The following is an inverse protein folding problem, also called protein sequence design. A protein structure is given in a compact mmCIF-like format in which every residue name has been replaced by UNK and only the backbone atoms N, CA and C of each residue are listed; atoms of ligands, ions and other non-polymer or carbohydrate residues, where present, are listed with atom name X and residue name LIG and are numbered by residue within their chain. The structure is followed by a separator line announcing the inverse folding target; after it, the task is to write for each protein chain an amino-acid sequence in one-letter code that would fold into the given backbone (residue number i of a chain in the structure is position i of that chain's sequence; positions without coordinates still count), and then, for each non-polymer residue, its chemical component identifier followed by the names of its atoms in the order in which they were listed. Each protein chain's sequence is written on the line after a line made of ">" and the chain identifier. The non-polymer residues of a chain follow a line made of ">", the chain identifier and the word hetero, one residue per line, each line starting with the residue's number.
data_IF_838487234990
#
_entry.id   IF_838487234990
#
_cell.length_a   1.000
_cell.length_b   1.000
_cell.length_c   1.000
_cell.angle_alpha   90.00
_cell.angle_beta   90.00
_cell.angle_gamma   90.00
#
_symmetry.space_group_name_H-M   'P 1'
#
loop_
_entity.id
_entity.type
_entity.pdbx_description
1 polymer ?
#
# COMPACT_ATOMS: atom_id res chain seq x y z
N UNK A 1 16.69 -6.79 8.14
CA UNK A 1 15.11 -6.83 8.65
C UNK A 1 15.25 -6.80 10.30
N UNK A 2 15.77 -7.55 10.81
CA UNK A 2 15.33 -7.57 12.26
C UNK A 2 15.78 -6.60 13.24
N UNK A 3 16.69 -5.64 12.78
CA UNK A 3 16.64 -4.30 13.25
C UNK A 3 15.85 -2.98 13.66
N UNK A 4 15.28 -3.39 12.13
CA UNK A 4 14.07 -1.97 11.62
C UNK A 4 12.99 -2.75 12.19
N UNK A 5 12.44 -4.19 12.25
CA UNK A 5 11.10 -4.64 13.05
C UNK A 5 10.99 -4.55 14.63
N UNK A 6 12.81 -4.55 15.02
CA UNK A 6 13.09 -4.46 16.60
C UNK A 6 13.22 -2.90 16.87
N UNK A 7 13.15 -1.99 15.96
CA UNK A 7 13.02 -0.49 15.98
C UNK A 7 11.75 0.00 16.27
N UNK A 8 10.36 -0.79 14.80
CA UNK A 8 9.56 -0.18 15.09
C UNK A 8 8.53 -0.68 17.14
N UNK A 9 9.12 -2.15 17.06
CA UNK A 9 8.41 -2.69 17.93
C UNK A 9 9.16 -2.12 19.72
N UNK A 10 10.31 -1.18 19.47
CA UNK A 10 10.71 -0.38 20.54
C UNK A 10 10.11 0.68 20.71
N UNK A 11 10.18 1.73 19.63
CA UNK A 11 9.96 3.02 19.44
C UNK A 11 8.72 3.02 18.66
N UNK A 12 7.68 2.33 18.85
CA UNK A 12 5.93 2.95 18.24
C UNK A 12 6.06 4.17 18.05
N UNK A 13 5.56 4.77 18.90
CA UNK A 13 5.08 6.30 19.03
C UNK A 13 6.26 7.50 18.23
N UNK A 14 7.06 6.84 17.97
CA UNK A 14 8.10 7.17 17.14
C UNK A 14 7.84 7.62 15.55
N UNK A 15 7.22 6.30 15.22
CA UNK A 15 7.42 5.62 14.37
C UNK A 15 5.88 5.92 13.63
N UNK A 16 5.10 5.49 14.37
CA UNK A 16 3.23 5.50 13.82
C UNK A 16 2.88 7.18 14.83
N UNK A 17 3.34 7.78 15.18
CA UNK A 17 2.87 9.26 15.60
C UNK A 17 3.50 10.19 15.68
N UNK A 18 4.92 10.06 15.28
CA UNK A 18 5.36 11.43 15.20
C UNK A 18 6.23 11.06 13.54
N UNK A 19 6.46 10.18 12.72
CA UNK A 19 6.37 9.75 11.43
C UNK A 19 5.19 9.24 10.88
N UNK A 20 4.21 9.47 11.80
CA UNK A 20 3.12 9.07 10.41
C UNK A 20 2.57 9.53 9.34
N UNK A 21 2.36 8.88 8.20
CA UNK A 21 3.07 9.11 7.27
C UNK A 21 1.62 9.80 6.36
N UNK A 22 1.45 11.27 6.60
CA UNK A 22 -0.06 11.84 6.20
C UNK A 22 0.17 12.02 4.26
N UNK A 23 1.33 11.97 4.01
CA UNK A 23 1.38 11.65 2.28
C UNK A 23 0.70 10.56 1.78
N UNK A 24 1.09 9.50 2.48
CA UNK A 24 0.21 7.68 2.28
C UNK A 24 -0.69 7.67 2.34
N UNK A 25 -1.27 8.89 3.41
CA UNK A 25 -2.84 9.34 3.92
C UNK A 25 -3.58 9.66 2.87
N UNK A 26 -3.28 10.62 2.59
CA UNK A 26 -3.89 11.62 2.04
C UNK A 26 -3.76 10.98 0.45
N UNK A 27 -2.45 10.66 0.05
CA UNK A 27 -2.39 9.95 -1.47
C UNK A 27 -3.58 8.29 -1.67
N UNK A 28 -3.61 7.63 -0.15
CA UNK A 28 -4.35 5.92 -0.60
C UNK A 28 -5.85 6.49 -0.19
N UNK A 29 -5.93 7.23 0.56
CA UNK A 29 -7.63 8.00 0.63
C UNK A 29 -8.11 8.53 0.03
N UNK A 30 -7.74 9.27 -0.89
CA UNK A 30 -7.98 9.79 -2.14
C UNK A 30 -8.46 8.54 -3.16
N UNK A 31 -7.36 8.08 -3.46
CA UNK A 31 -7.44 6.94 -4.28
C UNK A 31 -8.37 5.92 -4.20
N UNK A 32 -9.08 5.30 -2.95
CA UNK A 32 -9.82 4.20 -2.69
C UNK A 32 -10.72 5.12 -2.07
N UNK A 33 -11.23 6.11 -1.32
CA UNK A 33 -12.24 6.88 -1.49
C UNK A 33 -13.15 6.47 -3.06
N UNK A 34 -12.28 7.16 -4.22
CA UNK A 34 -12.74 7.02 -5.97
C UNK A 34 -13.37 5.89 -5.91
N UNK A 35 -12.42 4.66 -5.82
CA UNK A 35 -12.86 3.66 -5.75
C UNK A 35 -13.97 3.07 -5.24
N UNK A 36 -14.06 3.11 -4.11
CA UNK A 36 -15.56 3.16 -3.18
C UNK A 36 -17.02 3.62 -3.32
N UNK A 37 -16.60 4.99 -3.89
CA UNK A 37 -17.49 5.47 -4.69
C UNK A 37 -18.10 5.23 -5.65
N UNK A 38 -17.12 4.43 -6.93
CA UNK A 38 -17.34 3.93 -8.31
C UNK A 38 -18.48 2.90 -7.81
N UNK A 39 -17.60 1.75 -7.35
CA UNK A 39 -17.98 0.69 -6.90
C UNK A 39 -19.57 0.23 -6.41
N UNK A 40 -19.81 1.54 -5.67
CA UNK A 40 -21.53 1.71 -4.91
C UNK A 40 -21.98 2.75 -5.18
N UNK A 41 -21.61 2.81 -6.89
CA UNK A 41 -22.57 4.17 -7.22
C UNK A 41 -24.04 3.43 -8.25
N UNK A 42 -23.80 2.58 -8.37
CA UNK A 42 -24.88 1.35 -9.05
C UNK A 42 -26.03 1.53 -8.53
N UNK A 43 -25.50 2.02 -6.60
CA UNK A 43 -26.57 1.71 -5.57
C UNK A 43 -27.42 2.66 -5.11
N UNK A 44 -26.87 4.06 -6.11
CA UNK A 44 -27.04 5.16 -5.87
C UNK A 44 -26.41 6.23 -5.07
N UNK A 45 -26.43 7.62 -5.46
CA UNK A 45 -25.19 8.24 -5.60
C UNK A 45 -25.47 9.02 -3.55
N UNK A 46 -26.45 8.50 -2.92
CA UNK A 46 -26.05 8.80 -1.33
C UNK A 46 -25.48 7.28 -0.98
N UNK A 47 -25.43 6.25 -1.51
CA UNK A 47 -24.72 5.08 -0.94
C UNK A 47 -23.37 5.08 -1.43
N UNK A 48 -22.98 5.39 -2.51
CA UNK A 48 -21.70 6.01 -3.13
C UNK A 48 -20.86 7.19 -2.16
N UNK A 49 -21.43 7.97 -1.57
CA UNK A 49 -21.69 9.01 -0.83
C UNK A 49 -20.87 8.51 0.57
N UNK A 50 -21.88 8.02 1.00
CA UNK A 50 -21.50 7.02 2.60
C UNK A 50 -20.27 6.50 2.45
N UNK A 51 -19.80 5.62 1.58
CA UNK A 51 -19.30 4.69 0.98
C UNK A 51 -17.91 5.01 0.82
N UNK A 52 -17.83 6.55 0.07
CA UNK A 52 -16.56 7.31 -0.03
C UNK A 52 -15.70 8.08 1.41
N UNK A 53 -17.22 8.31 2.46
CA UNK A 53 -16.86 9.57 3.17
C UNK A 53 -16.59 8.36 4.35
N UNK A 54 -16.59 6.85 4.59
CA UNK A 54 -16.50 6.04 5.13
C UNK A 54 -14.79 5.36 4.75
N UNK A 55 -14.78 5.26 3.93
CA UNK A 55 -13.32 5.23 2.94
C UNK A 55 -12.60 6.52 3.48
N UNK A 56 -12.82 7.32 3.35
CA UNK A 56 -12.12 8.52 3.82
C UNK A 56 -11.35 8.61 5.14
N UNK A 57 -12.50 8.72 5.86
CA UNK A 57 -12.50 8.83 7.43
C UNK A 57 -11.20 7.59 8.02
N UNK A 58 -11.48 6.40 7.62
CA UNK A 58 -10.85 5.26 8.39
C UNK A 58 -9.64 4.73 7.50
N UNK A 59 -9.32 5.26 5.96
CA UNK A 59 -8.05 5.12 5.37
C UNK A 59 -7.43 6.63 5.72
N UNK A 60 -8.10 7.47 5.82
CA UNK A 60 -7.09 8.64 6.18
C UNK A 60 -6.12 8.78 7.73
N UNK A 61 -6.91 7.34 8.73
CA UNK A 61 -6.02 7.09 9.68
C UNK A 61 -4.35 5.88 9.48
N UNK A 62 -5.65 4.90 8.88
CA UNK A 62 -4.83 3.38 8.81
C UNK A 62 -3.90 3.63 7.75
N UNK A 63 -4.00 4.24 6.64
CA UNK A 63 -3.09 4.58 5.37
C UNK A 63 -1.79 5.36 5.90
N UNK A 64 -1.98 6.19 6.58
CA UNK A 64 -0.89 6.77 7.10
C UNK A 64 0.01 6.14 8.08
N UNK A 65 -0.47 5.10 9.23
CA UNK A 65 0.09 4.33 9.80
C UNK A 65 0.79 3.00 9.45
N UNK A 66 0.16 2.33 8.25
CA UNK A 66 0.56 1.54 7.21
C UNK A 66 1.71 2.17 6.12
N UNK A 67 1.69 3.29 6.35
CA UNK A 67 2.51 4.07 5.35
C UNK A 67 3.64 4.83 5.92
N UNK A 68 3.76 4.76 7.78
CA UNK A 68 4.86 4.86 8.69
C UNK A 68 5.83 3.52 8.85
N UNK A 69 4.72 2.01 8.62
CA UNK A 69 5.67 0.80 8.73
C UNK A 69 6.21 0.79 6.93
N UNK A 70 5.55 0.72 5.90
CA UNK A 70 6.27 0.80 4.72
C UNK A 70 7.30 1.58 4.73
N UNK A 71 7.43 2.92 5.55
CA UNK A 71 8.49 3.95 5.33
C UNK A 71 9.63 3.24 6.21
N UNK A 72 9.34 2.95 7.07
CA UNK A 72 10.57 2.16 7.85
C UNK A 72 10.83 0.88 7.07
N UNK A 73 10.42 0.12 6.84
CA UNK A 73 11.02 -0.80 5.75
C UNK A 73 11.59 -0.93 4.67
N UNK A 74 11.71 0.77 4.12
CA UNK A 74 12.38 1.05 3.17
C UNK A 74 14.14 0.95 3.40
N UNK A 75 14.09 1.01 4.57
CA UNK A 75 16.02 0.57 4.90
C UNK A 75 15.74 -0.94 5.32
N UNK A 76 14.89 -1.69 5.27
CA UNK A 76 15.17 -3.01 5.41
C UNK A 76 15.80 -3.56 4.43
N UNK A 77 17.10 -4.29 4.84
CA UNK A 77 17.83 -5.39 3.84
C UNK A 77 17.30 -6.49 4.47
N UNK A 78 17.65 -8.11 3.37
CA UNK A 78 17.29 -7.85 2.09
C UNK A 78 16.33 -7.31 1.83
N UNK A 79 15.84 -6.45 0.42
CA UNK A 79 14.78 -6.01 -0.62
C UNK A 79 13.43 -6.82 -0.40
N UNK A 80 13.78 -8.28 -1.02
CA UNK A 80 12.77 -9.10 -1.02
C UNK A 80 12.28 -9.45 -0.36
N UNK A 81 12.79 -9.30 1.65
CA UNK A 81 12.19 -9.42 2.26
C UNK A 81 11.24 -8.34 2.84
N UNK A 82 11.76 -7.29 3.05
CA UNK A 82 10.90 -6.15 3.23
C UNK A 82 9.92 -5.83 2.02
N UNK A 83 9.84 -6.17 0.91
CA UNK A 83 8.59 -6.16 -0.11
C UNK A 83 7.16 -7.57 0.51
N UNK A 84 8.12 -8.57 0.78
CA UNK A 84 7.56 -9.79 1.53
C UNK A 84 6.43 -9.39 2.28
N UNK A 85 7.50 -8.99 3.49
CA UNK A 85 6.52 -8.39 4.89
C UNK A 85 5.64 -7.23 4.56
N UNK A 86 5.87 -6.44 3.69
CA UNK A 86 4.94 -5.05 3.63
C UNK A 86 3.91 -6.09 2.90
N UNK A 87 4.11 -6.78 1.68
CA UNK A 87 2.72 -7.24 1.36
C UNK A 87 1.65 -8.63 2.03
N UNK A 88 2.34 -9.33 3.12
CA UNK A 88 1.82 -10.28 3.46
C UNK A 88 1.32 -9.44 4.98
N UNK A 89 2.19 -8.41 5.82
CA UNK A 89 1.89 -8.12 7.40
C UNK A 89 0.41 -7.24 7.09
N UNK A 90 1.10 -6.17 5.93
CA UNK A 90 0.24 -4.67 6.23
C UNK A 90 -1.00 -5.07 5.69
N UNK A 91 -1.86 -5.71 4.96
CA UNK A 91 -2.63 -6.01 3.77
C UNK A 91 -3.62 -6.52 5.18
N UNK A 92 -3.03 -7.72 5.77
CA UNK A 92 -3.83 -8.75 6.17
C UNK A 92 -4.56 -7.72 7.60
N UNK A 93 -3.33 -6.81 8.56
CA UNK A 93 -3.66 -6.08 9.21
C UNK A 93 -5.18 -4.66 8.71
N UNK A 94 -4.30 -4.37 7.22
CA UNK A 94 -5.62 -3.22 7.36
C UNK A 94 -6.90 -3.91 7.13
N UNK A 95 -6.98 -5.14 6.10
CA UNK A 95 -8.49 -5.44 5.71
C UNK A 95 -9.46 -5.84 6.57
N UNK A 96 -8.64 -6.55 7.47
CA UNK A 96 -9.51 -6.79 9.02
C UNK A 96 -10.25 -5.58 9.22
N UNK A 97 -9.81 -4.76 9.44
CA UNK A 97 -10.11 -3.51 10.12
C UNK A 97 -11.42 -2.75 8.87
N UNK A 98 -10.76 -2.85 7.76
CA UNK A 98 -11.88 -2.29 6.48
C UNK A 98 -13.13 -2.88 6.79
N UNK A 99 -12.83 -4.40 6.51
CA UNK A 99 -14.12 -5.30 6.70
C UNK A 99 -14.77 -4.82 7.77
N UNK A 100 -14.32 -4.73 8.87
CA UNK A 100 -15.15 -4.61 10.17
C UNK A 100 -15.89 -3.38 10.03
N UNK A 101 -15.31 -2.48 9.55
CA UNK A 101 -15.64 -0.82 9.44
C UNK A 101 -16.96 -0.87 8.88
N UNK A 102 -16.67 -1.34 7.29
CA UNK A 102 -17.96 -1.60 6.26
C UNK A 102 -18.58 -2.51 6.55
N UNK A 103 -18.47 -3.27 7.42
CA UNK A 103 -19.41 -3.99 7.75
C UNK A 103 -20.54 -3.55 8.65
N UNK A 104 -20.22 -2.76 9.44
CA UNK A 104 -20.62 -1.88 10.86
C UNK A 104 -21.36 -0.92 9.76
N UNK A 105 -20.80 -0.15 8.64
CA UNK A 105 -21.42 1.13 8.16
C UNK A 105 -22.74 0.67 7.09
N UNK A 106 -22.89 -0.87 6.85
CA UNK A 106 -24.22 -1.49 6.23
C UNK A 106 -23.55 -1.06 4.64
N UNK A 107 -22.17 -1.00 3.95
CA UNK A 107 -21.95 -1.14 2.49
C UNK A 107 -22.40 -1.74 1.84
N UNK A 108 -23.69 -1.91 0.44
CA UNK A 108 -24.44 -2.54 -0.13
C UNK A 108 -23.25 -3.66 -0.69
N UNK A 109 -22.32 -3.32 -1.45
CA UNK A 109 -21.31 -4.33 -2.65
C UNK A 109 -19.89 -4.74 -1.22
N UNK A 110 -20.01 -4.78 0.17
CA UNK A 110 -18.58 -4.72 0.99
C UNK A 110 -17.68 -6.29 0.00
N UNK A 111 -18.23 -7.12 -0.39
CA UNK A 111 -17.44 -7.99 -0.97
C UNK A 111 -16.45 -7.66 -2.15
N UNK A 112 -17.36 -7.15 -3.18
CA UNK A 112 -16.61 -6.40 -4.60
C UNK A 112 -16.00 -5.60 -4.02
N UNK A 113 -16.27 -4.61 -2.69
CA UNK A 113 -14.93 -3.10 -2.91
C UNK A 113 -13.93 -3.60 -1.83
N UNK A 114 -14.30 -4.73 -1.10
CA UNK A 114 -12.57 -5.18 -0.25
C UNK A 114 -12.28 -6.36 -1.43
N UNK A 115 -12.44 -6.89 -2.31
CA UNK A 115 -11.78 -7.60 -3.19
C UNK A 115 -10.65 -6.38 -4.19
N UNK A 116 -11.51 -5.46 -4.25
CA UNK A 116 -10.91 -4.60 -5.26
C UNK A 116 -9.91 -3.82 -4.72
N UNK A 117 -9.86 -3.07 -3.54
CA UNK A 117 -9.47 -2.66 -2.54
C UNK A 117 -8.05 -3.76 -2.16
N UNK A 118 -8.22 -5.10 -1.83
CA UNK A 118 -6.97 -6.20 -2.04
C UNK A 118 -6.43 -6.07 -2.95
N UNK A 119 -6.31 -6.13 -3.81
CA UNK A 119 -5.64 -6.10 -4.88
C UNK A 119 -5.09 -4.57 -5.55
N UNK A 120 -5.43 -4.12 -5.11
CA UNK A 120 -5.14 -1.96 -4.76
C UNK A 120 -4.06 -2.02 -4.23
N UNK A 121 -4.35 -2.55 -2.79
CA UNK A 121 -3.30 -2.55 -1.73
C UNK A 121 -2.01 -2.97 -2.09
N UNK A 122 -2.16 -4.40 -2.83
CA UNK A 122 -0.64 -5.28 -2.84
C UNK A 122 -0.23 -4.46 -4.08
N UNK A 123 -0.38 -3.69 -5.21
CA UNK A 123 0.24 -2.81 -5.59
C UNK A 123 0.90 -1.19 -4.91
N UNK A 124 -0.10 -0.68 -4.45
CA UNK A 124 0.19 0.47 -4.15
C UNK A 124 1.03 0.22 -2.58
N UNK A 125 1.17 -1.14 -1.78
CA UNK A 125 2.30 -1.72 -0.93
C UNK A 125 3.33 -1.30 -1.58
N UNK A 126 3.40 -2.42 -2.72
CA UNK A 126 4.59 -2.43 -3.28
C UNK A 126 5.40 -1.35 -3.99
N UNK A 127 4.70 -0.44 -4.31
CA UNK A 127 4.38 0.87 -5.08
C UNK A 127 5.23 1.79 -3.96
N UNK A 128 4.54 1.82 -2.83
CA UNK A 128 4.47 3.24 -1.96
C UNK A 128 6.29 2.25 -1.25
N UNK A 129 6.64 1.28 -1.30
CA UNK A 129 8.34 0.68 -0.84
C UNK A 129 8.94 1.13 -1.69
N UNK A 130 8.71 0.82 -3.21
CA UNK A 130 9.80 1.18 -3.86
C UNK A 130 9.92 2.96 -4.10
N UNK A 131 9.55 3.57 -4.10
CA UNK A 131 9.36 5.09 -4.67
C UNK A 131 9.74 5.69 -2.78
N UNK A 132 9.25 5.19 -1.80
CA UNK A 132 10.48 5.09 -0.32
C UNK A 132 11.41 5.14 0.01
N UNK A 133 12.21 3.96 -0.95
CA UNK A 133 13.35 3.24 -1.29
C UNK A 133 13.65 4.29 -1.57
N UNK A 134 13.46 5.44 -2.40
CA UNK A 134 13.82 6.27 -3.83
C UNK A 134 13.97 7.29 -2.46
N UNK A 135 13.49 7.97 -1.25
CA UNK A 135 13.10 9.23 -0.70
C UNK A 135 12.28 9.53 -1.12
N UNK A 136 11.34 9.04 -2.18
CA UNK A 136 9.94 9.61 -2.15
C UNK A 136 8.73 9.26 -1.57
N UNK A 137 7.77 9.89 -1.31
CA UNK A 137 6.15 10.21 -0.54
C UNK A 137 7.14 9.50 1.25
N UNK A 138 8.31 10.40 1.89
CA UNK A 138 8.62 9.78 2.86
C UNK A 138 8.02 11.07 3.41
N UNK A 139 7.97 11.02 5.02
CA UNK A 139 8.01 12.10 6.26
C UNK A 139 9.05 12.05 7.31
N UNK A 140 8.92 13.15 7.82
CA UNK A 140 9.97 13.38 8.86
C UNK A 140 11.38 13.87 8.54
N UNK A 141 12.38 14.05 9.17
CA UNK A 141 13.94 14.19 8.39
C UNK A 141 14.23 13.71 7.34
N UNK A 142 14.77 14.45 6.78
CA UNK A 142 15.33 14.47 4.94
C UNK A 142 14.10 14.34 4.12
N UNK A 143 12.37 14.33 4.36
CA UNK A 143 11.67 14.45 3.59
C UNK A 143 11.76 15.79 2.41
N UNK A 144 10.82 15.33 1.22
CA UNK A 144 10.61 16.31 0.33
C UNK A 144 9.44 17.22 0.68
N UNK A 145 9.19 18.32 -0.26
CA UNK A 145 7.34 18.78 -0.28
C UNK A 145 6.98 17.55 -1.00
N UNK A 146 5.58 17.75 -0.48
CA UNK A 146 4.69 16.79 -1.33
C UNK A 146 4.67 17.14 -2.98
N UNK A 147 4.71 18.53 -3.41
CA UNK A 147 4.62 18.82 -4.92
C UNK A 147 5.63 18.21 -5.41
N UNK A 148 6.96 18.46 -4.99
CA UNK A 148 8.04 17.83 -5.84
C UNK A 148 7.80 16.32 -5.86
N UNK A 149 7.50 15.55 -4.94
CA UNK A 149 7.15 14.38 -4.94
C UNK A 149 6.83 13.75 -6.11
N UNK A 150 5.22 14.85 -6.14
CA UNK A 150 4.46 14.16 -6.70
C UNK A 150 4.76 14.59 -8.75
N UNK A 151 5.54 15.45 -8.33
CA UNK A 151 6.09 15.69 -10.13
C UNK A 151 7.19 14.21 -10.95
N UNK A 152 7.41 13.67 -9.35
CA UNK A 152 8.66 12.46 -9.63
C UNK A 152 7.46 11.17 -9.93
N UNK A 153 6.26 11.36 -9.18
CA UNK A 153 5.83 10.10 -9.63
C UNK A 153 5.52 9.50 -10.74
N UNK A 154 5.15 10.29 -11.72
CA UNK A 154 4.69 9.73 -13.23
C UNK A 154 6.37 8.98 -13.89
N UNK A 155 7.44 9.52 -13.46
CA UNK A 155 8.40 8.53 -13.92
C UNK A 155 8.77 6.97 -13.13
N UNK A 156 8.34 7.87 -11.97
CA UNK A 156 8.32 6.30 -10.93
C UNK A 156 7.66 5.21 -11.12
N UNK A 157 6.20 5.57 -11.60
CA UNK A 157 5.14 4.37 -11.84
C UNK A 157 6.01 3.95 -13.34
N UNK A 158 6.40 4.61 -14.26
CA UNK A 158 7.03 3.88 -15.46
C UNK A 158 8.38 3.04 -14.87
N UNK A 159 8.45 3.66 -14.05
CA UNK A 159 10.30 2.36 -13.65
C UNK A 159 10.00 1.70 -12.51
N UNK A 160 8.73 1.30 -11.75
CA UNK A 160 8.26 0.50 -11.12
C UNK A 160 7.27 -0.53 -12.12
N UNK A 161 6.59 0.00 -13.16
CA UNK A 161 6.10 -1.23 -13.72
C UNK A 161 7.01 -1.75 -14.74
N UNK A 162 8.07 -1.21 -15.28
CA UNK A 162 9.40 -1.86 -15.95
C UNK A 162 10.19 -3.22 -15.05
N UNK A 163 10.23 -2.51 -13.57
CA UNK A 163 10.90 -3.04 -12.81
C UNK A 163 9.78 -4.46 -12.51
N UNK A 164 9.13 -4.21 -12.43
CA UNK A 164 7.40 -5.82 -11.88
C UNK A 164 7.43 -6.51 -13.43
N UNK A 165 7.13 -5.73 -14.55
CA UNK A 165 7.43 -6.62 -15.24
C UNK A 165 8.86 -7.63 -15.37
N UNK A 166 10.05 -7.12 -15.75
CA UNK A 166 11.16 -7.75 -15.49
C UNK A 166 11.19 -8.50 -14.35
N UNK A 167 10.62 -8.58 -13.56
CA UNK A 167 10.77 -9.76 -12.17
C UNK A 167 9.87 -10.93 -12.33
N UNK A 168 8.36 -10.22 -13.24
CA UNK A 168 7.86 -10.95 -13.53
C UNK A 168 8.34 -12.33 -14.78
N UNK A 169 9.09 -11.93 -15.92
CA UNK A 169 9.90 -12.40 -16.51
C UNK A 169 11.01 -13.08 -16.04
N UNK A 170 11.56 -13.03 -15.11
CA UNK A 170 12.47 -13.66 -14.32
C UNK A 170 11.75 -15.17 -13.86
N UNK A 171 10.64 -14.86 -13.31
CA UNK A 171 9.74 -15.64 -12.06
C UNK A 171 9.32 -17.03 -13.11
N UNK A 172 8.91 -16.26 -14.41
CA UNK A 172 8.14 -16.95 -15.19
C UNK A 172 9.16 -17.88 -16.15
N UNK A 173 10.68 -17.03 -16.11
CA UNK A 173 11.59 -18.52 -16.63
C UNK A 173 12.14 -19.50 -15.43
N UNK A 174 12.23 -19.01 -14.67
CA UNK A 174 12.54 -19.75 -13.60
C UNK A 174 11.26 -21.16 -13.27
N UNK A 175 9.89 -20.60 -13.06
CA UNK A 175 8.98 -22.27 -13.24
C UNK A 175 9.21 -22.87 -14.20
N UNK A 176 9.21 -21.88 -15.54
CA UNK A 176 9.55 -23.05 -16.87
C UNK A 176 10.69 -23.79 -16.96
N UNK A 177 11.79 -23.75 -16.32
CA UNK A 177 12.93 -24.00 -15.99
C UNK A 177 12.98 -25.35 -14.81
N UNK A 178 11.83 -25.37 -14.37
CA UNK A 178 11.38 -25.91 -13.24
C UNK A 178 10.90 -27.01 -13.16
N UNK A 179 9.99 -26.69 -14.39
CA UNK A 179 9.06 -27.63 -15.49
C UNK A 179 9.52 -28.17 -15.97
N UNK A 180 10.30 -28.30 -16.62
CA UNK A 180 11.37 -28.42 -17.69
C UNK A 180 12.87 -28.87 -17.27
N UNK A 181 13.54 -29.65 -16.50
CA UNK A 181 14.31 -29.61 -16.27
C UNK A 181 14.92 -30.27 -17.35
N UNK A 182 16.43 -29.45 -18.14
CA UNK A 182 16.64 -30.24 -19.33
C UNK A 182 18.07 -31.38 -19.19
N UNK A 183 17.17 -32.21 -19.40
CA UNK A 183 17.76 -34.16 -19.82
C UNK A 183 19.55 -33.55 -20.08
N UNK A 184 20.55 -33.70 -19.47
CA UNK A 184 21.47 -34.10 -20.15
C UNK A 184 21.35 -35.12 -20.18
#
# INVERSE_FOLDING_TARGET
>A
MSSVLRDLARHPVRHLVRDWNWKSALVSSLCRGAIFFASNLPAGVDAGLRALITELLFRGVVSGLLGSVTQSLRLAEPAWAAALTALLVLPAAGHLAEYAVHFLAGTPRLSESIAASLVFTCVTTLFNLFVMRRGVLIVGAGSGRLRDDLRLLPALLFAFGSALWRSLRVLARLIVSIRYPRTL
#
